data_IF_968421332990
#
_entry.id   IF_968421332990
#
_cell.length_a   1.000
_cell.length_b   1.000
_cell.length_c   1.000
_cell.angle_alpha   90.00
_cell.angle_beta   90.00
_cell.angle_gamma   90.00
#
_symmetry.space_group_name_H-M   'P 1'
#
loop_
_entity.id
_entity.type
_entity.pdbx_description
1 polymer ?
#
# COMPACT_ATOMS: atom_id res chain seq x y z
N UNK A 1 28.86 -6.67 -7.77
CA UNK A 1 28.75 -5.20 -7.73
C UNK A 1 28.41 -4.80 -6.67
N UNK A 2 29.20 -2.87 -6.80
CA UNK A 2 28.38 -2.37 -5.27
C UNK A 2 27.24 -2.17 -5.30
N UNK A 3 26.40 -1.64 -4.27
CA UNK A 3 25.41 -1.47 -3.85
C UNK A 3 24.65 -0.07 -4.40
N UNK A 4 25.85 0.76 -4.91
CA UNK A 4 25.54 2.05 -5.65
C UNK A 4 25.01 1.84 -7.15
N UNK A 5 26.19 0.71 -7.89
CA UNK A 5 26.21 0.26 -8.93
C UNK A 5 24.85 -0.39 -9.20
N UNK A 6 24.39 -1.45 -8.01
CA UNK A 6 22.71 -2.11 -8.52
C UNK A 6 21.70 -0.90 -8.50
N UNK A 7 21.73 0.13 -8.25
CA UNK A 7 20.71 0.85 -8.38
C UNK A 7 21.39 1.97 -8.99
N UNK A 8 22.08 2.17 -10.18
CA UNK A 8 22.27 2.90 -11.57
C UNK A 8 21.38 2.28 -12.07
N UNK A 9 20.79 1.15 -11.97
CA UNK A 9 20.12 0.95 -13.19
C UNK A 9 18.71 1.70 -13.58
N UNK A 10 18.51 2.21 -14.93
CA UNK A 10 17.22 2.97 -15.26
C UNK A 10 16.33 2.30 -15.92
N UNK A 11 15.46 1.91 -16.10
CA UNK A 11 14.09 1.50 -16.55
C UNK A 11 14.05 1.77 -17.95
N UNK A 12 14.67 2.97 -18.51
CA UNK A 12 14.43 3.64 -20.15
C UNK A 12 15.59 3.60 -20.41
N UNK A 13 16.65 3.17 -19.68
CA UNK A 13 18.11 2.89 -20.85
C UNK A 13 17.69 2.30 -21.73
N UNK A 14 19.11 2.08 -22.78
CA UNK A 14 19.25 1.47 -23.43
C UNK A 14 19.84 0.12 -23.77
N UNK A 15 20.39 -0.16 -22.56
CA UNK A 15 21.41 -1.54 -22.20
C UNK A 15 20.44 -2.08 -21.20
N UNK A 16 20.50 -3.57 -21.14
CA UNK A 16 19.84 -4.20 -20.37
C UNK A 16 20.97 -4.61 -19.32
N UNK A 17 19.98 -4.78 -17.92
CA UNK A 17 20.17 -4.89 -16.30
C UNK A 17 21.15 -6.32 -16.36
N UNK A 18 22.39 -6.22 -15.75
CA UNK A 18 22.51 -7.19 -15.55
C UNK A 18 22.00 -8.24 -14.29
N UNK A 19 21.71 -9.51 -14.20
CA UNK A 19 20.73 -10.67 -13.39
C UNK A 19 21.05 -9.86 -12.21
N UNK A 20 22.14 -9.67 -10.89
CA UNK A 20 22.21 -8.80 -10.44
C UNK A 20 21.14 -7.60 -9.94
N UNK A 21 21.30 -6.97 -11.17
CA UNK A 21 20.54 -5.41 -10.83
C UNK A 21 19.33 -5.93 -11.32
N UNK A 22 18.76 -6.79 -12.30
CA UNK A 22 17.31 -7.26 -12.32
C UNK A 22 16.38 -7.89 -10.87
N UNK A 23 17.05 -8.77 -9.87
CA UNK A 23 17.13 -9.80 -8.95
C UNK A 23 17.04 -8.22 -7.89
N UNK A 24 17.90 -7.48 -7.84
CA UNK A 24 17.98 -6.34 -6.83
C UNK A 24 16.20 -5.35 -7.18
N UNK A 25 16.27 -5.21 -8.54
CA UNK A 25 14.67 -4.50 -9.01
C UNK A 25 13.87 -5.39 -8.68
N UNK A 26 13.41 -6.69 -8.61
CA UNK A 26 12.41 -7.07 -8.53
C UNK A 26 12.07 -7.38 -7.04
N UNK A 27 13.29 -7.44 -6.01
CA UNK A 27 12.91 -7.49 -4.84
C UNK A 27 12.51 -6.08 -4.54
N UNK A 28 12.89 -4.66 -4.85
CA UNK A 28 12.41 -3.78 -4.56
C UNK A 28 10.70 -3.50 -5.17
N UNK A 29 10.61 -4.31 -6.17
CA UNK A 29 9.09 -4.45 -6.39
C UNK A 29 8.05 -4.88 -5.75
N UNK A 30 8.65 -6.24 -5.34
CA UNK A 30 8.00 -7.09 -4.24
C UNK A 30 7.95 -6.45 -2.97
N UNK A 31 8.90 -5.98 -2.25
CA UNK A 31 8.48 -5.43 -0.77
C UNK A 31 7.50 -4.29 -1.31
N UNK A 32 7.47 -3.47 -2.22
CA UNK A 32 6.85 -2.22 -2.59
C UNK A 32 5.18 -2.76 -2.36
N UNK A 33 5.11 -3.82 -3.23
CA UNK A 33 4.08 -4.39 -3.39
C UNK A 33 3.04 -5.02 -2.34
N UNK A 34 3.75 -5.63 -1.57
CA UNK A 34 3.65 -5.97 0.28
C UNK A 34 3.25 -5.35 0.81
N UNK A 35 4.17 -3.88 0.92
CA UNK A 35 3.89 -2.48 1.61
C UNK A 35 2.11 -1.76 1.35
N UNK A 36 1.95 -1.79 0.06
CA UNK A 36 1.18 -0.80 -0.75
C UNK A 36 -0.05 -1.78 -0.23
N UNK A 37 -0.16 -3.11 -0.88
CA UNK A 37 -1.38 -4.11 -0.53
C UNK A 37 -1.87 -4.21 1.24
N UNK A 38 -1.10 -4.28 2.08
CA UNK A 38 -0.88 -4.01 3.31
C UNK A 38 -1.34 -2.80 3.71
N UNK A 39 -0.46 -1.28 3.45
CA UNK A 39 -1.22 -0.17 3.81
C UNK A 39 -3.02 -0.02 3.39
N UNK A 40 -3.26 -0.44 2.11
CA UNK A 40 -4.43 -0.53 1.61
C UNK A 40 -5.76 -1.33 2.49
N UNK A 41 -5.15 -2.87 2.57
CA UNK A 41 -6.04 -3.39 3.52
C UNK A 41 -6.29 -2.56 4.69
N UNK A 42 -4.92 -1.97 5.69
CA UNK A 42 -5.42 -1.59 7.04
C UNK A 42 -6.44 0.01 6.87
N UNK A 43 -6.20 0.79 5.46
CA UNK A 43 -7.20 2.04 5.58
C UNK A 43 -8.37 1.32 5.55
N UNK A 44 -8.57 0.26 4.59
CA UNK A 44 -10.32 -0.43 4.08
C UNK A 44 -10.58 -0.81 5.87
N UNK A 45 -10.05 -1.16 6.57
CA UNK A 45 -10.32 -1.63 7.59
C UNK A 45 -10.76 -0.29 8.74
N UNK A 46 -9.90 0.60 9.01
CA UNK A 46 -9.91 1.58 9.32
C UNK A 46 -11.69 2.05 8.45
N UNK A 47 -11.68 2.70 7.44
CA UNK A 47 -13.15 3.03 6.98
C UNK A 47 -13.92 2.51 7.64
N UNK A 48 -14.01 1.09 7.48
CA UNK A 48 -15.24 0.21 7.64
C UNK A 48 -15.33 0.28 9.21
N UNK A 49 -14.57 0.62 9.91
CA UNK A 49 -14.92 0.83 11.78
C UNK A 49 -15.36 1.96 11.56
N UNK A 50 -14.53 3.18 10.79
CA UNK A 50 -15.18 4.32 11.35
C UNK A 50 -16.87 4.44 10.83
N UNK A 51 -16.95 4.09 9.18
CA UNK A 51 -18.53 3.90 9.12
C UNK A 51 -19.53 3.28 10.04
N UNK A 52 -19.02 2.19 10.44
CA UNK A 52 -19.69 1.85 11.78
C UNK A 52 -20.04 2.29 12.70
N UNK A 53 -18.97 3.29 13.28
CA UNK A 53 -19.36 4.14 14.57
C UNK A 53 -20.14 5.05 14.21
N UNK A 54 -20.36 5.60 12.56
CA UNK A 54 -21.28 6.64 12.14
C UNK A 54 -22.14 6.41 11.94
N UNK A 55 -23.13 5.03 11.89
CA UNK A 55 -24.31 4.17 11.35
C UNK A 55 -24.57 3.90 12.99
N UNK A 56 -24.21 3.71 14.16
CA UNK A 56 -24.17 3.62 15.29
C UNK A 56 -24.76 4.74 16.15
N UNK A 57 -24.26 5.71 15.84
CA UNK A 57 -24.35 7.42 16.15
C UNK A 57 -25.96 7.73 15.53
N UNK A 58 -25.45 7.42 14.33
CA UNK A 58 -26.73 8.14 13.70
C UNK A 58 -28.12 7.50 14.02
N UNK A 59 -28.22 5.90 14.27
CA UNK A 59 -29.41 5.25 15.24
C UNK A 59 -29.79 5.57 16.31
N UNK A 60 -28.53 6.35 17.20
CA UNK A 60 -28.39 6.34 18.50
C UNK A 60 -29.41 7.68 18.38
N UNK A 61 -28.87 8.96 17.83
CA UNK A 61 -29.63 9.84 17.50
C UNK A 61 -30.98 9.94 17.04
N UNK A 62 -31.63 9.06 15.91
CA UNK A 62 -32.85 9.32 15.45
C UNK A 62 -33.45 8.00 16.74
N UNK A 63 -33.45 7.31 17.20
CA UNK A 63 -33.62 6.70 18.23
C UNK A 63 -34.25 7.46 19.81
N UNK A 64 -33.32 8.65 19.69
CA UNK A 64 -33.17 9.80 20.92
C UNK A 64 -34.73 10.69 20.35
N UNK A 65 -35.43 10.17 18.94
CA UNK A 65 -36.15 11.26 18.46
C UNK A 65 -37.86 10.66 18.36
N UNK A 66 -38.01 9.92 18.89
CA UNK A 66 -39.27 9.56 19.22
C UNK A 66 -40.26 10.62 19.75
N UNK A 67 -41.28 11.17 19.12
CA UNK A 67 -42.04 11.88 20.19
C UNK A 67 -42.73 11.16 21.17
#
# INVERSE_FOLDING_TARGET
MSAEELKSYRLNSMEEPTDEMLEAIMLGVQETARKTTAKAKAELDRRFEEAKRQIKEYRQQSHGMQP
#
